data_IF_522320213921
#
_entry.id   IF_522320213921
#
_cell.length_a   1.000
_cell.length_b   1.000
_cell.length_c   1.000
_cell.angle_alpha   90.00
_cell.angle_beta   90.00
_cell.angle_gamma   90.00
#
_symmetry.space_group_name_H-M   'P 1'
#
loop_
_entity.id
_entity.type
_entity.pdbx_description
1 polymer ?
#
# COMPACT_ATOMS: atom_id res chain seq x y z
N UNK A 1 2.79 6.21 -10.13
CA UNK A 1 1.55 6.03 -9.99
C UNK A 1 0.42 6.61 -10.68
N UNK A 2 0.51 7.32 -11.22
CA UNK A 2 -0.71 7.96 -12.32
C UNK A 2 -0.90 7.32 -13.69
N UNK A 3 0.34 7.22 -14.25
CA UNK A 3 0.54 6.02 -15.65
C UNK A 3 0.81 4.62 -15.10
N UNK A 4 0.60 4.25 -14.18
CA UNK A 4 1.09 2.72 -14.06
C UNK A 4 -0.02 2.12 -12.98
N UNK A 5 -1.44 2.49 -12.73
CA UNK A 5 -2.56 2.32 -12.61
C UNK A 5 -3.49 1.83 -13.07
N UNK A 6 -3.21 2.87 -14.04
CA UNK A 6 -4.58 2.29 -15.64
C UNK A 6 -3.78 1.00 -16.57
N UNK A 7 -2.05 0.59 -16.10
CA UNK A 7 -1.68 -0.35 -16.42
C UNK A 7 -1.64 -1.50 -15.66
N UNK A 8 -2.32 -1.37 -14.41
CA UNK A 8 -2.12 -2.83 -13.60
C UNK A 8 -3.33 -2.58 -13.73
N UNK A 9 -4.09 -2.03 -13.84
CA UNK A 9 -5.72 -2.42 -14.10
C UNK A 9 -6.28 -3.39 -15.64
N UNK A 10 -5.82 -2.64 -16.52
CA UNK A 10 -5.97 -3.47 -17.74
C UNK A 10 -5.27 -5.24 -17.36
N UNK A 11 -3.83 -5.11 -16.85
CA UNK A 11 -3.50 -6.42 -16.75
C UNK A 11 -4.19 -6.94 -15.44
N UNK A 12 -4.49 -6.47 -14.62
CA UNK A 12 -6.05 -7.47 -13.74
C UNK A 12 -7.41 -7.19 -14.41
N UNK A 13 -7.42 -6.81 -15.60
CA UNK A 13 -9.02 -7.27 -16.36
C UNK A 13 -8.75 -8.41 -17.23
N UNK A 14 -7.10 -8.24 -17.61
CA UNK A 14 -7.01 -9.56 -18.71
C UNK A 14 -6.21 -10.79 -18.00
N UNK A 15 -5.88 -10.80 -16.78
CA UNK A 15 -5.34 -11.93 -16.23
C UNK A 15 -6.19 -12.15 -14.84
N UNK A 16 -6.74 -11.47 -14.46
CA UNK A 16 -7.35 -11.67 -12.82
C UNK A 16 -6.63 -11.35 -12.24
N UNK A 17 -6.60 -12.45 -10.69
CA UNK A 17 -5.36 -12.56 -10.00
C UNK A 17 -5.64 -11.25 -8.96
N UNK A 18 -6.79 -10.85 -8.98
CA UNK A 18 -7.12 -9.77 -7.84
C UNK A 18 -6.34 -9.84 -6.56
N UNK A 19 -6.97 -10.65 -5.69
CA UNK A 19 -6.35 -11.03 -4.17
C UNK A 19 -4.82 -10.81 -4.49
N UNK A 20 -4.46 -11.78 -5.54
CA UNK A 20 -2.88 -12.13 -5.27
C UNK A 20 -2.05 -10.95 -5.91
N UNK A 21 -2.51 -10.16 -6.64
CA UNK A 21 -1.90 -8.65 -7.15
C UNK A 21 -1.60 -7.96 -5.81
N UNK A 22 -3.05 -7.57 -4.80
CA UNK A 22 -3.00 -6.75 -3.34
C UNK A 22 -2.09 -7.54 -2.77
N UNK A 23 -1.66 -9.28 -2.21
CA UNK A 23 -0.98 -9.27 -2.04
C UNK A 23 0.79 -8.95 -2.25
N UNK A 24 1.17 -8.86 -3.16
CA UNK A 24 2.14 -8.90 -3.99
C UNK A 24 2.52 -7.53 -3.90
N UNK A 25 1.41 -6.44 -4.02
CA UNK A 25 1.71 -5.01 -3.78
C UNK A 25 1.86 -4.62 -2.42
N UNK A 26 1.27 -5.44 -1.06
CA UNK A 26 1.32 -5.40 -0.07
C UNK A 26 2.62 -5.59 0.27
N UNK A 27 3.38 -6.68 0.07
CA UNK A 27 4.72 -7.53 0.47
C UNK A 27 5.69 -6.50 0.01
N UNK A 28 5.46 -5.82 -1.51
CA UNK A 28 6.49 -4.76 -1.80
C UNK A 28 6.03 -3.92 -1.29
N UNK A 29 5.38 -3.18 -0.33
CA UNK A 29 5.43 -1.93 0.10
C UNK A 29 5.76 -2.11 1.56
N UNK A 30 5.75 -3.51 2.23
CA UNK A 30 6.43 -3.94 3.50
C UNK A 30 8.26 -4.06 3.25
N UNK A 31 8.70 -4.51 2.16
CA UNK A 31 10.34 -4.66 1.26
C UNK A 31 10.90 -3.21 1.43
N UNK A 32 10.08 -2.45 0.39
CA UNK A 32 10.55 -0.92 0.08
C UNK A 32 10.53 0.07 1.53
N UNK A 33 9.55 -0.25 2.66
CA UNK A 33 10.24 0.60 3.78
C UNK A 33 10.94 0.18 4.88
N UNK A 34 10.92 -1.24 4.68
CA UNK A 34 12.32 -1.93 5.44
C UNK A 34 13.53 -1.24 4.80
N UNK A 35 13.54 -1.58 3.96
CA UNK A 35 14.97 -1.22 2.92
C UNK A 35 15.17 -0.01 2.86
N UNK A 36 14.20 1.44 3.33
CA UNK A 36 14.38 2.59 3.69
C UNK A 36 14.97 2.81 5.10
N UNK A 37 14.13 1.84 5.78
CA UNK A 37 14.91 1.62 7.08
C UNK A 37 16.40 1.31 7.66
N UNK A 38 17.01 0.31 6.71
CA UNK A 38 18.03 0.06 6.79
C UNK A 38 19.35 1.04 6.62
N UNK A 39 20.19 1.56 7.21
CA UNK A 39 21.26 2.37 6.87
C UNK A 39 22.26 1.60 5.55
N UNK A 40 21.85 0.82 5.01
CA UNK A 40 22.09 0.65 3.90
C UNK A 40 21.93 1.76 2.36
N UNK A 41 21.51 2.71 2.62
CA UNK A 41 20.98 3.11 1.42
C UNK A 41 22.02 4.49 1.49
N UNK A 42 23.36 4.49 1.54
CA UNK A 42 23.77 6.20 1.33
C UNK A 42 23.92 6.76 0.18
N UNK A 43 23.65 5.41 -0.84
CA UNK A 43 23.67 6.10 -2.25
C UNK A 43 22.06 6.75 -2.82
N UNK A 44 22.01 8.32 -3.14
CA UNK A 44 21.02 8.85 -3.71
C UNK A 44 20.36 7.99 -4.88
N UNK A 45 20.80 7.25 -5.99
CA UNK A 45 20.67 6.75 -6.80
C UNK A 45 20.02 5.17 -6.70
N UNK A 46 20.13 4.26 -5.58
CA UNK A 46 19.79 4.01 -4.59
C UNK A 46 18.36 3.68 -4.51
N UNK A 47 18.18 4.67 -3.46
CA UNK A 47 16.95 5.36 -3.04
C UNK A 47 15.88 5.88 -4.73
N UNK A 48 16.75 6.40 -5.45
CA UNK A 48 15.60 6.56 -6.60
C UNK A 48 15.13 5.08 -6.75
N UNK A 49 16.10 4.43 -6.80
CA UNK A 49 15.55 2.64 -7.81
C UNK A 49 14.14 2.42 -6.31
N UNK A 50 14.61 2.44 -5.39
CA UNK A 50 13.17 1.91 -4.22
C UNK A 50 12.21 2.90 -3.99
N UNK A 51 12.34 4.04 -4.35
CA UNK A 51 11.31 5.35 -4.67
C UNK A 51 10.03 4.96 -5.94
N UNK A 52 11.08 4.37 -7.08
CA UNK A 52 10.32 3.59 -8.10
C UNK A 52 9.59 2.47 -7.62
N UNK A 53 9.95 1.48 -7.36
CA UNK A 53 9.68 0.41 -6.67
C UNK A 53 8.57 0.48 -5.76
N UNK A 54 8.54 1.40 -4.99
CA UNK A 54 7.48 1.98 -4.27
C UNK A 54 6.07 2.64 -4.70
N UNK A 55 6.85 3.56 -6.09
CA UNK A 55 5.12 3.87 -6.32
C UNK A 55 4.32 2.38 -7.60
N UNK A 56 5.57 1.12 -8.32
CA UNK A 56 5.17 0.08 -8.62
C UNK A 56 4.17 -0.41 -6.92
N UNK A 57 4.49 -0.93 -6.85
CA UNK A 57 3.91 -1.19 -5.35
C UNK A 57 2.34 -0.29 -4.62
N UNK A 58 2.62 0.69 -4.71
CA UNK A 58 1.49 1.81 -4.55
C UNK A 58 0.39 2.01 -5.75
N UNK A 59 0.92 1.45 -6.63
CA UNK A 59 0.13 1.55 -8.12
C UNK A 59 -0.96 -0.08 -7.96
N UNK A 60 -0.29 -1.13 -7.57
CA UNK A 60 -0.42 -2.42 -7.74
C UNK A 60 -1.70 -3.03 -7.08
N UNK A 61 -1.95 -1.95 -5.96
CA UNK A 61 -2.96 -1.88 -4.41
C UNK A 61 -4.18 -2.09 -4.73
N UNK A 62 -4.41 -0.18 -5.07
CA UNK A 62 -5.55 -0.02 -5.86
C UNK A 62 -5.77 -0.36 -6.94
N UNK A 63 -5.21 -0.73 -8.01
CA UNK A 63 -5.76 -0.80 -9.48
C UNK A 63 -6.49 -2.45 -9.22
N UNK A 64 -6.19 -3.60 -8.14
CA UNK A 64 -6.77 -4.88 -8.26
C UNK A 64 -8.16 -4.16 -7.14
N UNK A 65 -7.89 -3.54 -6.32
CA UNK A 65 -8.84 -2.91 -4.70
C UNK A 65 -9.91 -2.57 -5.55
N UNK A 66 -9.81 -1.58 -6.22
CA UNK A 66 -11.65 -1.30 -6.61
C UNK A 66 -12.33 -1.98 -7.77
N UNK A 67 -11.80 -2.59 -8.65
CA UNK A 67 -12.59 -3.53 -9.41
C UNK A 67 -13.17 -4.75 -8.56
N UNK A 68 -12.26 -5.31 -7.58
CA UNK A 68 -12.57 -5.76 -6.65
C UNK A 68 -14.27 -5.87 -6.41
N UNK A 69 -14.11 -4.68 -5.49
CA UNK A 69 -15.16 -4.04 -4.79
C UNK A 69 -16.53 -4.51 -5.24
N UNK A 70 -17.05 -4.80 -6.42
CA UNK A 70 -18.40 -4.70 -7.27
C UNK A 70 -18.64 -6.61 -7.13
N UNK A 71 -17.26 -7.12 -6.85
CA UNK A 71 -17.30 -8.71 -7.19
C UNK A 71 -17.98 -9.45 -5.49
N UNK A 72 -17.52 -8.75 -4.90
CA UNK A 72 -18.21 -8.67 -3.07
C UNK A 72 -19.42 -8.45 -3.10
N UNK A 73 -19.65 -7.33 -3.06
CA UNK A 73 -20.98 -6.21 -2.77
C UNK A 73 -21.68 -6.73 -3.93
N UNK A 74 -23.58 -6.22 -3.15
CA UNK A 74 -24.18 -6.50 -4.38
C UNK A 74 -24.38 -5.15 -4.64
N UNK A 75 -24.61 -5.36 -6.02
CA UNK A 75 -25.23 -3.64 -6.72
C UNK A 75 -25.89 -2.82 -6.03
N UNK A 76 -27.09 -2.90 -5.26
CA UNK A 76 -27.28 -2.11 -4.38
C UNK A 76 -27.19 -1.44 -3.66
N UNK A 77 -25.89 -1.95 -2.46
CA UNK A 77 -25.37 -1.76 -1.80
C UNK A 77 -23.93 -0.85 -2.10
N UNK A 78 -23.55 -0.57 -3.27
CA UNK A 78 -21.96 -0.64 -4.10
C UNK A 78 -21.93 0.99 -3.47
N UNK A 79 -22.98 1.82 -3.74
CA UNK A 79 -22.36 3.65 -2.96
C UNK A 79 -22.04 3.65 -1.51
N UNK A 80 -23.19 2.76 -0.60
CA UNK A 80 -22.75 2.50 1.08
C UNK A 80 -21.11 1.85 0.96
N UNK A 81 -20.62 0.53 -0.03
CA UNK A 81 -19.65 0.09 0.49
C UNK A 81 -17.94 1.53 0.04
N UNK A 82 -18.68 1.95 -0.96
CA UNK A 82 -17.71 2.76 -1.31
C UNK A 82 -17.33 4.12 -0.76
N UNK A 83 -18.75 4.74 0.16
CA UNK A 83 -18.77 5.42 1.28
C UNK A 83 -17.81 5.00 2.24
N UNK A 84 -18.10 3.75 2.93
CA UNK A 84 -17.65 3.53 4.10
C UNK A 84 -15.79 3.09 3.88
N UNK A 85 -15.18 2.45 2.75
CA UNK A 85 -14.18 2.70 2.15
C UNK A 85 -13.21 4.15 2.45
N UNK A 86 -14.12 4.48 1.45
CA UNK A 86 -13.39 6.22 1.80
C UNK A 86 -13.64 6.69 3.08
N UNK A 87 -14.33 6.80 3.63
CA UNK A 87 -14.27 7.01 5.35
C UNK A 87 -13.61 6.83 6.28
N UNK A 88 -13.15 5.30 5.84
CA UNK A 88 -12.01 4.50 7.01
C UNK A 88 -10.85 5.21 6.06
N UNK A 89 -10.48 5.32 4.93
CA UNK A 89 -9.71 5.79 4.29
C UNK A 89 -8.82 7.42 4.59
N UNK A 90 -9.94 8.44 4.65
CA UNK A 90 -10.07 9.61 4.84
C UNK A 90 -9.32 9.53 6.37
N UNK A 91 -9.78 8.57 7.56
CA UNK A 91 -9.50 8.48 8.70
C UNK A 91 -8.32 8.16 8.69
N UNK A 92 -7.17 7.33 7.83
CA UNK A 92 -6.05 7.00 7.76
C UNK A 92 -5.16 8.21 7.29
N UNK A 93 -5.87 8.91 6.26
CA UNK A 93 -5.00 9.78 5.98
C UNK A 93 -4.73 10.88 6.51
N UNK A 94 -6.05 11.36 8.04
CA UNK A 94 -5.80 12.07 8.89
C UNK A 94 -4.76 11.51 10.01
N UNK A 95 -5.00 10.38 10.37
CA UNK A 95 -4.47 9.54 11.85
C UNK A 95 -2.64 9.43 11.43
N UNK A 96 -2.51 9.66 10.15
CA UNK A 96 -0.93 8.57 9.71
C UNK A 96 -0.27 9.78 9.86
N UNK A 97 -0.60 10.80 9.19
CA UNK A 97 0.51 12.02 8.98
C UNK A 97 0.36 12.50 10.52
N UNK A 98 -0.09 12.83 10.84
CA UNK A 98 -0.24 13.42 12.57
C UNK A 98 0.65 12.41 13.42
N UNK A 99 0.53 11.32 13.41
CA UNK A 99 0.99 10.09 14.44
C UNK A 99 2.55 10.11 13.70
N UNK A 100 3.01 10.36 12.45
CA UNK A 100 4.28 10.20 11.73
C UNK A 100 4.74 11.47 12.00
N UNK A 101 4.34 12.45 12.23
CA UNK A 101 4.30 14.27 12.49
C UNK A 101 4.62 13.96 13.70
N UNK A 102 4.49 13.36 15.10
CA UNK A 102 4.64 13.18 16.22
C UNK A 102 6.02 12.62 16.55
N UNK A 103 6.22 11.51 15.72
CA UNK A 103 7.40 11.12 15.57
C UNK A 103 8.54 11.47 15.37
N UNK A 104 8.27 12.16 14.35
CA UNK A 104 9.76 12.68 13.54
C UNK A 104 9.86 13.94 14.96
N UNK A 105 9.16 14.65 15.14
CA UNK A 105 9.26 15.60 16.49
C UNK A 105 10.06 14.99 17.56
N UNK A 106 9.40 14.05 17.91
CA UNK A 106 10.21 13.46 19.39
C UNK A 106 11.08 12.82 19.26
N UNK A 107 11.01 12.07 17.91
CA UNK A 107 12.02 10.95 18.04
C UNK A 107 13.54 10.87 17.11
N UNK A 108 13.04 11.39 16.01
CA UNK A 108 13.71 11.59 14.64
C UNK A 108 14.79 12.96 14.76
N UNK A 109 14.56 14.28 15.41
CA UNK A 109 15.19 15.38 15.18
C UNK A 109 16.16 15.20 16.32
N UNK A 110 17.28 15.45 15.78
CA UNK A 110 18.62 15.78 16.57
C UNK A 110 19.52 17.02 15.79
N UNK A 111 20.13 17.56 16.69
CA UNK A 111 21.46 18.46 16.34
C UNK A 111 23.03 17.97 16.34
N UNK A 112 23.18 18.56 15.01
CA UNK A 112 24.31 18.37 14.82
C UNK A 112 26.00 19.25 15.33
N UNK A 113 27.08 18.84 15.15
CA UNK A 113 27.90 18.96 15.70
C UNK A 113 27.75 21.23 15.42
N UNK A 114 27.69 21.42 14.56
CA UNK A 114 27.34 22.65 13.19
C UNK A 114 26.65 23.58 13.54
N UNK A 115 25.42 23.03 14.82
CA UNK A 115 24.05 23.23 14.81
C UNK A 115 22.86 23.09 14.55
N UNK A 116 22.96 22.56 13.27
CA UNK A 116 22.41 22.23 12.29
C UNK A 116 21.47 21.10 12.60
N UNK A 117 19.99 21.50 12.96
CA UNK A 117 18.78 20.00 12.63
C UNK A 117 19.33 19.09 11.87
N UNK A 118 19.05 17.77 12.22
CA UNK A 118 18.85 16.43 10.78
C UNK A 118 17.94 15.99 11.24
N UNK A 119 17.34 15.04 10.98
CA UNK A 119 16.38 13.84 11.15
C UNK A 119 16.54 12.24 10.88
N UNK A 120 16.40 11.50 11.55
CA UNK A 120 16.38 10.32 11.74
C UNK A 120 15.34 9.44 11.29
N UNK A 121 14.71 9.44 9.80
CA UNK A 121 14.08 9.00 9.47
C UNK A 121 13.35 7.46 9.75
N UNK A 122 14.24 6.36 10.17
CA UNK A 122 14.40 5.16 10.65
C UNK A 122 13.36 4.71 11.35
N UNK A 123 12.33 5.20 12.21
CA UNK A 123 11.14 5.47 13.23
C UNK A 123 10.15 5.48 12.17
N UNK A 124 10.30 6.58 11.93
CA UNK A 124 8.82 6.27 10.64
C UNK A 124 8.95 5.53 9.93
N UNK A 125 9.79 4.88 9.14
CA UNK A 125 9.70 3.77 8.38
C UNK A 125 9.23 2.71 8.99
N UNK A 126 9.92 2.57 9.97
CA UNK A 126 9.17 1.04 10.41
C UNK A 126 8.23 1.22 10.98
N UNK A 127 7.64 2.12 10.80
CA UNK A 127 5.74 2.59 11.65
C UNK A 127 5.22 2.21 10.39
N UNK A 128 5.79 2.53 8.77
CA UNK A 128 5.05 2.42 7.80
C UNK A 128 5.23 0.99 7.60
N UNK A 129 6.38 0.09 7.76
CA UNK A 129 6.71 -1.52 7.27
C UNK A 129 5.76 -2.05 8.43
N UNK A 130 4.98 -1.80 9.35
CA UNK A 130 4.24 -2.33 10.22
C UNK A 130 3.00 -2.23 9.91
N UNK A 131 2.26 -0.81 9.25
CA UNK A 131 1.21 -0.92 8.33
C UNK A 131 1.28 -1.75 7.34
N UNK A 132 2.40 -1.72 6.67
CA UNK A 132 2.54 -2.65 5.58
C UNK A 132 2.63 -4.24 5.22
N UNK A 133 2.73 -4.64 6.81
CA UNK A 133 2.34 -6.18 7.35
C UNK A 133 0.75 -6.34 7.77
N UNK A 134 0.45 -5.34 8.30
CA UNK A 134 -1.25 -5.24 9.00
C UNK A 134 -1.70 -5.25 7.07
N UNK A 135 -1.65 -4.41 6.41
CA UNK A 135 -1.82 -4.57 4.88
C UNK A 135 -1.89 -6.37 4.69
N UNK A 136 -0.66 -6.42 4.33
CA UNK A 136 -0.94 -8.49 4.51
C UNK A 136 -1.28 -9.04 4.69
N UNK A 137 -1.41 -9.24 5.85
CA UNK A 137 -2.40 -10.20 6.89
C UNK A 137 -3.84 -9.70 6.26
N UNK A 138 -4.37 -8.82 6.29
CA UNK A 138 -5.55 -8.40 5.51
C UNK A 138 -5.87 -8.59 4.23
N UNK A 139 -4.71 -8.82 3.00
CA UNK A 139 -4.94 -9.50 1.78
C UNK A 139 -4.39 -10.88 1.83
N UNK A 140 -3.89 -11.32 3.12
CA UNK A 140 -4.14 -13.30 2.98
C UNK A 140 -5.68 -12.95 3.00
N UNK A 141 -6.00 -12.48 4.22
CA UNK A 141 -7.74 -12.62 4.61
C UNK A 141 -8.50 -12.55 3.99
N UNK A 142 -8.49 -11.73 3.17
CA UNK A 142 -9.12 -11.82 1.85
C UNK A 142 -8.77 -12.40 0.89
N UNK A 143 -8.09 -12.91 0.32
CA UNK A 143 -7.86 -14.17 -0.46
C UNK A 143 -8.51 -15.64 0.04
N UNK A 144 -8.12 -15.48 0.98
CA UNK A 144 -8.45 -16.96 2.12
C UNK A 144 -9.62 -16.68 1.87
N UNK A 145 -10.69 -15.87 2.34
CA UNK A 145 -12.25 -15.88 2.48
C UNK A 145 -12.84 -15.86 0.23
N UNK A 146 -11.98 -14.86 -0.16
CA UNK A 146 -12.70 -15.45 -1.65
C UNK A 146 -12.59 -16.81 -2.08
N UNK A 147 -11.68 -18.10 -1.70
CA UNK A 147 -11.25 -18.98 -1.74
C UNK A 147 -12.73 -19.97 -1.26
N UNK A 148 -13.17 -18.98 0.05
CA UNK A 148 -13.99 -19.80 0.82
C UNK A 148 -15.62 -19.47 0.01
N UNK A 149 -15.73 -18.52 -0.32
CA UNK A 149 -16.99 -17.65 -0.56
C UNK A 149 -17.44 -18.21 -2.66
N UNK A 150 -15.80 -17.75 -2.97
CA UNK A 150 -16.34 -17.74 -4.54
C UNK A 150 -16.38 -16.59 -5.35
N UNK A 151 -16.32 -15.32 -4.13
CA UNK A 151 -16.42 -13.97 -4.72
C UNK A 151 -15.77 -14.10 -6.39
N UNK A 152 -15.16 -14.98 -7.08
CA UNK A 152 -14.04 -14.31 -8.02
C UNK A 152 -12.84 -13.50 -8.02
N UNK A 153 -12.49 -13.50 -7.06
CA UNK A 153 -11.07 -12.15 -7.49
C UNK A 153 -9.72 -12.63 -7.88
N UNK A 154 -9.83 -13.80 -8.36
CA UNK A 154 -8.62 -14.39 -8.88
C UNK A 154 -9.42 -14.46 -10.36
N UNK A 155 -10.26 -14.39 -10.77
CA UNK A 155 -10.94 -14.36 -11.89
C UNK A 155 -10.76 -13.10 -12.88
N UNK A 156 -10.22 -12.99 -14.71
CA UNK A 156 -10.49 -12.41 -15.45
C UNK A 156 -11.62 -11.55 -15.24
N UNK A 157 -11.63 -10.62 -15.60
CA UNK A 157 -13.06 -9.48 -16.11
C UNK A 157 -13.10 -9.57 -17.90
N UNK A 158 -11.98 -10.00 -18.43
CA UNK A 158 -12.38 -10.18 -19.78
C UNK A 158 -12.31 -11.64 -20.06
N UNK A 159 -13.28 -11.83 -20.03
CA UNK A 159 -13.02 -13.51 -20.88
C UNK A 159 -12.85 -13.33 -22.64
N UNK A 160 -11.93 -14.11 -22.50
CA UNK A 160 -11.34 -14.07 -24.02
C UNK A 160 -12.62 -15.24 -25.25
#
# INVERSE_FOLDING_TARGET
>A
TILLTPLFGSLYDRIGKGATLMVVGAMMLVAVHVLFALPILNEWWFALIVMVLLGIAFSLVPSAMWPSVPKIIPQKQLGTAYALIFYVQNIGLMCVPMLIGWVIDRYAKFTLPDGNVSYDFTAPMWIFALFGIVAVALAFMLKAEDRRKGYGLEEANIRK
#
